data_IF_624278643072
#
_entry.id   IF_624278643072
#
_cell.length_a   1.000
_cell.length_b   1.000
_cell.length_c   1.000
_cell.angle_alpha   90.00
_cell.angle_beta   90.00
_cell.angle_gamma   90.00
#
_symmetry.space_group_name_H-M   'P 1'
#
loop_
_entity.id
_entity.type
_entity.pdbx_description
1 polymer ?
#
# COMPACT_ATOMS: atom_id res chain seq x y z
N UNK A 1 1.01 -18.05 8.54
CA UNK A 1 0.83 -17.44 9.16
C UNK A 1 0.36 -16.06 8.65
N UNK A 2 0.30 -15.04 9.58
CA UNK A 2 -0.57 -14.27 9.48
C UNK A 2 -0.39 -12.52 9.80
N UNK A 3 0.84 -12.31 8.34
CA UNK A 3 1.54 -10.58 8.91
C UNK A 3 -0.07 -9.74 7.99
N UNK A 4 0.25 -9.13 9.01
CA UNK A 4 -0.39 -7.38 8.76
C UNK A 4 0.22 -6.51 8.54
N UNK A 5 0.52 -5.68 7.69
CA UNK A 5 1.12 -4.42 7.54
C UNK A 5 0.28 -2.97 7.23
N UNK A 6 0.35 -2.39 7.39
CA UNK A 6 0.12 -0.59 7.37
C UNK A 6 1.00 0.09 6.74
N UNK A 7 0.76 0.53 5.70
CA UNK A 7 1.51 1.80 5.43
C UNK A 7 1.08 3.14 4.68
N UNK A 8 1.62 4.35 5.07
CA UNK A 8 0.71 5.31 5.16
C UNK A 8 1.78 6.26 4.56
N UNK A 9 1.46 7.25 3.40
CA UNK A 9 2.34 8.09 2.44
C UNK A 9 1.27 9.39 2.20
N UNK A 10 2.11 10.66 2.64
CA UNK A 10 1.83 11.96 2.63
C UNK A 10 2.84 12.80 2.02
N UNK A 11 2.33 13.71 1.18
CA UNK A 11 3.55 14.64 0.79
C UNK A 11 3.96 14.23 -0.21
N UNK A 12 4.16 13.22 -0.38
CA UNK A 12 4.83 12.20 -1.09
C UNK A 12 4.30 12.36 -2.80
N UNK A 13 5.64 13.00 -3.42
CA UNK A 13 5.38 12.90 -4.71
C UNK A 13 5.14 11.70 -6.29
N UNK A 14 6.04 10.82 -5.89
CA UNK A 14 6.01 9.45 -5.75
C UNK A 14 6.41 8.45 -4.84
N UNK A 15 5.38 7.31 -5.16
CA UNK A 15 5.58 6.28 -4.41
C UNK A 15 5.14 4.72 -4.90
N UNK A 16 6.06 3.94 -4.74
CA UNK A 16 6.16 2.58 -5.38
C UNK A 16 6.58 1.80 -4.56
N UNK A 17 5.69 0.68 -4.10
CA UNK A 17 5.39 0.07 -3.18
C UNK A 17 5.19 -1.76 -3.46
N UNK A 18 5.97 -2.58 -3.29
CA UNK A 18 5.66 -3.79 -2.89
C UNK A 18 5.84 -4.89 -2.10
N UNK A 19 4.36 -5.59 -2.08
CA UNK A 19 4.01 -6.28 -1.15
C UNK A 19 3.80 -7.58 -1.66
N UNK A 20 4.93 -8.82 -0.90
CA UNK A 20 4.75 -10.60 -1.47
C UNK A 20 4.56 -11.14 0.19
N UNK A 21 3.71 -12.27 -0.05
CA UNK A 21 3.11 -13.76 0.91
C UNK A 21 3.04 -12.87 2.39
N UNK A 22 2.53 -12.02 2.25
CA UNK A 22 2.07 -11.09 3.49
C UNK A 22 0.45 -11.41 4.07
N UNK A 23 -0.30 -12.01 5.26
CA UNK A 23 -1.61 -11.91 5.10
C UNK A 23 -2.73 -10.65 4.52
N UNK A 24 -2.38 -10.02 5.55
CA UNK A 24 -3.12 -8.46 5.23
C UNK A 24 -2.45 -7.00 4.90
N UNK A 25 -2.44 -5.89 3.78
CA UNK A 25 -1.99 -5.17 3.43
C UNK A 25 -2.69 -4.04 3.29
N UNK A 26 -3.01 -3.26 4.14
CA UNK A 26 -3.58 -1.87 4.17
C UNK A 26 -2.50 -0.70 3.78
N UNK A 27 -2.79 -0.08 2.70
CA UNK A 27 -1.81 1.18 1.97
C UNK A 27 -3.04 2.60 2.15
N UNK A 28 -2.14 3.82 2.63
CA UNK A 28 -2.92 5.09 2.16
C UNK A 28 -1.73 5.68 1.70
N UNK A 29 -2.31 6.96 0.93
CA UNK A 29 -1.85 7.97 -0.05
C UNK A 29 -2.56 9.06 0.32
N UNK A 30 -2.32 9.88 0.82
CA UNK A 30 -2.65 11.47 0.80
C UNK A 30 -1.74 12.30 -0.10
N UNK A 31 -2.16 13.50 -0.97
CA UNK A 31 -1.63 14.59 -1.75
C UNK A 31 -0.90 14.15 -2.70
N UNK A 32 -1.26 14.11 -4.00
CA UNK A 32 -0.73 14.43 -5.02
C UNK A 32 0.65 13.48 -5.62
N UNK A 33 0.51 12.07 -5.06
CA UNK A 33 1.27 11.08 -5.79
C UNK A 33 1.04 10.63 -6.98
N UNK A 34 2.18 10.58 -7.71
CA UNK A 34 2.09 9.31 -8.80
C UNK A 34 2.05 8.17 -7.79
N UNK A 35 1.51 7.02 -8.14
CA UNK A 35 1.61 5.66 -7.05
C UNK A 35 1.61 4.36 -8.10
N UNK A 36 2.84 3.34 -7.54
CA UNK A 36 2.75 2.59 -8.15
C UNK A 36 2.63 1.18 -7.23
N UNK A 37 2.01 0.48 -7.00
CA UNK A 37 1.33 -0.64 -6.30
C UNK A 37 1.18 -2.00 -6.44
N UNK A 38 2.15 -2.81 -6.12
CA UNK A 38 2.23 -4.29 -6.76
C UNK A 38 1.93 -5.23 -5.66
N UNK A 39 0.88 -6.27 -5.48
CA UNK A 39 0.61 -7.26 -4.55
C UNK A 39 1.03 -8.30 -4.93
N UNK A 40 1.72 -9.80 -4.35
CA UNK A 40 1.35 -11.01 -5.15
C UNK A 40 1.77 -12.31 -3.43
N UNK A 41 0.31 -13.24 -3.98
CA UNK A 41 0.57 -13.89 -2.77
C UNK A 41 0.15 -12.69 -1.20
N UNK A 42 -0.90 -11.96 -1.44
CA UNK A 42 -1.53 -11.36 -0.67
C UNK A 42 -3.18 -11.40 -0.98
N UNK A 43 -3.41 -12.15 0.10
CA UNK A 43 -5.32 -12.40 0.05
C UNK A 43 -5.88 -11.37 0.39
N UNK A 44 -5.65 -10.64 0.83
CA UNK A 44 -6.68 -9.26 1.52
C UNK A 44 -5.75 -7.75 1.17
N UNK A 45 -6.39 -7.08 0.29
CA UNK A 45 -5.29 -5.78 0.68
C UNK A 45 -6.54 -4.75 0.15
N UNK A 46 -5.85 -3.81 0.99
CA UNK A 46 -6.78 -2.44 1.22
C UNK A 46 -6.01 -1.10 1.13
N UNK A 47 -6.37 0.05 -0.21
CA UNK A 47 -6.13 0.68 -0.74
C UNK A 47 -6.77 2.02 -0.75
N UNK A 48 -6.62 3.25 0.05
CA UNK A 48 -7.04 4.16 0.04
C UNK A 48 -6.27 5.52 -0.42
N UNK A 49 -6.65 6.07 -1.61
CA UNK A 49 -6.33 7.78 -1.76
C UNK A 49 -6.89 8.60 -1.83
N UNK A 50 -6.60 9.66 -0.76
CA UNK A 50 -7.28 11.02 -0.20
C UNK A 50 -6.41 12.05 -0.78
N UNK A 51 -6.99 13.40 -0.91
CA UNK A 51 -6.76 14.38 -1.59
C UNK A 51 -6.95 15.43 -0.59
#
# INVERSE_FOLDING_TARGET
DGSVIVVSFSGVPVAVVSFTSIGVAVVSFSDGSVTVVSFSGVPVAVVSFTS
#
